data_IF_970908613646
#
_entry.id   IF_970908613646
#
_cell.length_a   1.000
_cell.length_b   1.000
_cell.length_c   1.000
_cell.angle_alpha   90.00
_cell.angle_beta   90.00
_cell.angle_gamma   90.00
#
_symmetry.space_group_name_H-M   'P 1'
#
loop_
_entity.id
_entity.type
_entity.pdbx_description
1 polymer ?
#
# COMPACT_ATOMS: atom_id res chain seq x y z
N UNK A 1 1.35 -83.09 82.60
CA UNK A 1 1.07 -82.28 83.91
C UNK A 1 0.02 -83.35 84.18
N UNK A 2 -0.66 -82.95 85.15
CA UNK A 2 -1.68 -83.88 86.05
C UNK A 2 -1.88 -85.71 85.99
N UNK A 3 -1.58 -86.71 86.70
CA UNK A 3 -1.35 -86.63 87.98
C UNK A 3 -1.75 -88.12 88.39
N UNK A 4 -0.75 -89.20 89.26
CA UNK A 4 -1.18 -89.94 89.62
C UNK A 4 -1.62 -89.80 91.30
N UNK A 5 -2.45 -90.31 92.22
CA UNK A 5 -2.36 -90.78 93.19
C UNK A 5 -2.26 -92.16 93.94
N UNK A 6 -2.07 -92.49 95.18
CA UNK A 6 -0.91 -93.35 95.33
C UNK A 6 -1.60 -95.04 95.93
N UNK A 7 -0.36 -95.97 96.07
CA UNK A 7 -0.55 -96.88 97.08
C UNK A 7 -0.34 -96.68 98.61
N UNK A 8 -1.43 -96.74 99.45
CA UNK A 8 -1.45 -97.44 101.08
C UNK A 8 -1.98 -97.99 101.49
N UNK A 9 -1.96 -99.23 102.49
CA UNK A 9 -0.90 -99.48 103.67
C UNK A 9 -1.49 -100.93 104.01
N UNK A 10 -0.48 -101.09 104.66
CA UNK A 10 -0.76 -102.96 105.90
C UNK A 10 0.72 -102.21 106.63
N UNK A 11 0.59 -102.32 107.79
CA UNK A 11 0.63 -103.18 108.59
C UNK A 11 0.09 -103.39 110.15
N UNK A 12 -0.10 -104.17 110.72
CA UNK A 12 -0.16 -104.93 112.41
C UNK A 12 -0.48 -105.72 112.90
N UNK A 13 0.64 -106.67 113.77
CA UNK A 13 0.46 -107.77 114.54
C UNK A 13 0.76 -107.89 116.19
N UNK A 14 -0.29 -108.50 116.78
CA UNK A 14 0.40 -109.45 118.37
C UNK A 14 -0.59 -110.68 118.69
N UNK A 15 -0.02 -111.22 119.84
CA UNK A 15 0.26 -112.69 120.09
C UNK A 15 0.09 -113.19 121.65
N UNK A 16 0.09 -114.49 122.18
CA UNK A 16 0.18 -114.45 123.50
C UNK A 16 -1.32 -115.34 124.11
N UNK A 17 -1.67 -116.35 124.91
CA UNK A 17 -0.60 -117.05 125.78
C UNK A 17 -0.87 -118.73 125.87
N UNK A 18 -0.10 -119.18 126.67
CA UNK A 18 0.10 -120.22 127.75
C UNK A 18 0.89 -120.47 129.15
N UNK A 19 0.56 -121.01 129.49
CA UNK A 19 1.25 -120.51 131.45
C UNK A 19 0.99 -122.34 132.05
N UNK A 20 2.46 -122.18 133.30
CA UNK A 20 2.38 -123.33 133.99
C UNK A 20 2.36 -123.30 135.48
N UNK A 21 1.98 -123.94 136.21
CA UNK A 21 1.79 -123.76 137.88
C UNK A 21 3.14 -123.29 139.17
N UNK A 22 2.83 -123.12 140.34
CA UNK A 22 3.98 -122.53 141.35
C UNK A 22 4.50 -123.98 142.32
N UNK A 23 5.48 -123.14 142.47
CA UNK A 23 6.40 -123.91 143.53
C UNK A 23 5.73 -124.45 144.61
N UNK A 24 4.77 -124.45 145.61
CA UNK A 24 4.09 -124.63 146.36
C UNK A 24 3.48 -125.56 146.76
N UNK A 25 3.20 -126.26 145.73
CA UNK A 25 2.63 -127.38 145.40
C UNK A 25 3.78 -128.95 145.57
N UNK A 26 5.16 -128.32 145.16
CA UNK A 26 6.24 -129.68 145.23
C UNK A 26 6.93 -130.34 146.94
N UNK A 27 6.30 -129.95 147.61
CA UNK A 27 6.84 -129.84 148.85
C UNK A 27 5.72 -130.50 150.09
N UNK A 28 4.49 -130.73 150.01
CA UNK A 28 3.95 -131.06 151.18
C UNK A 28 3.08 -132.58 150.67
N UNK A 29 4.27 -133.69 151.19
CA UNK A 29 3.85 -134.95 151.00
C UNK A 29 2.80 -135.63 151.96
N UNK A 30 1.56 -136.66 151.47
CA UNK A 30 0.85 -136.98 152.60
C UNK A 30 1.42 -138.23 153.81
N UNK A 31 1.21 -137.80 154.77
CA UNK A 31 1.21 -138.49 155.89
C UNK A 31 0.04 -140.06 155.80
N UNK A 32 0.65 -140.67 156.16
CA UNK A 32 -0.31 -142.59 156.07
C UNK A 32 -0.10 -143.59 157.02
N UNK A 33 -1.16 -143.90 157.82
CA UNK A 33 -1.09 -144.23 158.92
C UNK A 33 -0.52 -146.12 158.38
N UNK A 34 -0.44 -147.11 159.74
CA UNK A 34 0.49 -148.08 159.54
C UNK A 34 -0.49 -148.97 159.90
N UNK A 35 -0.84 -150.15 159.20
CA UNK A 35 -1.64 -151.55 159.17
C UNK A 35 -1.58 -152.42 160.61
N UNK A 36 -2.69 -152.47 161.26
CA UNK A 36 -2.62 -153.42 162.62
C UNK A 36 -1.88 -154.37 163.26
N UNK A 37 -1.68 -154.99 161.96
CA UNK A 37 -0.79 -156.87 162.79
C UNK A 37 0.22 -157.01 163.30
N UNK A 38 0.81 -155.24 163.28
CA UNK A 38 2.41 -154.99 163.96
C UNK A 38 2.41 -154.59 165.09
N UNK A 39 0.94 -154.08 165.99
CA UNK A 39 0.97 -153.14 166.64
C UNK A 39 0.99 -154.23 168.22
N UNK A 40 0.70 -155.39 168.15
CA UNK A 40 0.49 -156.49 168.92
C UNK A 40 1.36 -157.17 169.60
N UNK A 41 2.28 -157.78 168.77
CA UNK A 41 3.65 -159.07 169.89
C UNK A 41 4.72 -158.87 169.65
N UNK A 42 5.24 -159.63 171.14
CA UNK A 42 6.19 -158.79 171.92
C UNK A 42 7.37 -158.50 171.84
N UNK A 43 8.08 -157.80 172.42
CA UNK A 43 9.74 -156.89 171.58
C UNK A 43 10.62 -157.97 171.17
N UNK A 44 10.35 -159.21 171.50
CA UNK A 44 11.28 -160.60 170.99
C UNK A 44 11.53 -160.67 169.66
N UNK A 45 10.16 -160.67 169.03
CA UNK A 45 10.34 -161.02 167.14
C UNK A 45 10.32 -159.63 166.41
N UNK A 46 10.68 -158.86 166.55
CA UNK A 46 10.52 -157.66 165.64
C UNK A 46 11.86 -156.97 165.00
N UNK A 47 12.30 -158.10 165.21
CA UNK A 47 13.97 -157.61 164.51
C UNK A 47 14.42 -158.92 163.75
N UNK A 48 14.68 -159.22 162.62
CA UNK A 48 15.41 -159.91 161.98
C UNK A 48 17.11 -160.51 162.61
N UNK A 49 17.70 -161.23 163.49
CA UNK A 49 18.75 -161.51 164.76
C UNK A 49 20.27 -161.28 163.32
N UNK A 50 20.13 -161.66 162.23
CA UNK A 50 20.84 -161.74 161.41
C UNK A 50 21.27 -160.81 160.21
N UNK A 51 20.41 -160.19 159.99
CA UNK A 51 20.50 -158.32 159.02
C UNK A 51 19.93 -157.13 159.75
N UNK A 52 19.17 -157.21 160.87
CA UNK A 52 18.79 -155.85 161.25
C UNK A 52 17.76 -155.00 160.46
N UNK A 53 17.34 -155.73 159.35
CA UNK A 53 16.22 -154.65 158.66
C UNK A 53 14.68 -155.38 159.32
N UNK A 54 14.54 -154.11 159.70
CA UNK A 54 13.12 -154.02 160.20
C UNK A 54 12.11 -154.16 158.67
N UNK A 55 11.02 -155.41 159.30
CA UNK A 55 9.68 -155.80 158.72
C UNK A 55 8.90 -154.68 157.89
N UNK A 56 9.08 -153.71 158.02
CA UNK A 56 8.52 -152.23 157.74
C UNK A 56 8.58 -152.12 156.24
N UNK A 57 10.04 -151.93 155.67
CA UNK A 57 10.00 -151.37 154.48
C UNK A 57 9.56 -152.60 153.47
N UNK A 58 9.82 -153.61 153.33
CA UNK A 58 8.98 -154.98 152.63
C UNK A 58 7.83 -154.47 151.82
N UNK A 59 6.45 -154.30 152.61
CA UNK A 59 5.64 -154.47 152.24
C UNK A 59 5.34 -153.69 151.28
N UNK A 60 5.00 -151.67 151.49
CA UNK A 60 5.32 -150.76 151.12
C UNK A 60 5.95 -150.67 149.59
N UNK A 61 6.83 -151.12 149.22
CA UNK A 61 7.36 -151.61 147.74
C UNK A 61 6.91 -152.22 147.08
N UNK A 62 6.04 -153.27 147.45
CA UNK A 62 4.82 -154.02 146.65
C UNK A 62 3.57 -153.65 146.78
N UNK A 63 2.88 -152.49 147.33
CA UNK A 63 1.94 -152.13 146.95
C UNK A 63 1.51 -151.01 146.12
N UNK A 64 3.10 -150.26 146.10
CA UNK A 64 3.39 -148.96 144.70
C UNK A 64 3.78 -149.45 143.92
N UNK A 65 4.04 -150.82 143.39
CA UNK A 65 4.17 -151.59 141.99
C UNK A 65 3.18 -151.64 141.50
N UNK A 66 1.94 -152.10 142.17
CA UNK A 66 1.20 -152.67 141.75
C UNK A 66 -0.27 -151.46 141.16
N UNK A 67 -0.17 -150.06 142.20
CA UNK A 67 -0.94 -149.55 141.50
C UNK A 67 -0.79 -148.02 140.46
N UNK A 68 1.05 -148.33 140.31
CA UNK A 68 1.29 -147.65 138.65
C UNK A 68 0.84 -148.14 137.66
N UNK A 69 0.61 -149.97 137.52
CA UNK A 69 0.48 -150.64 136.50
C UNK A 69 -1.37 -150.45 136.17
N UNK A 70 -1.67 -150.14 136.80
CA UNK A 70 -3.28 -149.37 136.99
C UNK A 70 -3.70 -148.13 136.19
N UNK A 71 -3.03 -147.66 136.31
CA UNK A 71 -3.16 -145.68 136.26
C UNK A 71 -2.92 -145.53 134.84
N UNK A 72 -1.68 -146.68 134.37
CA UNK A 72 -1.41 -146.36 132.71
C UNK A 72 -2.08 -147.04 131.82
N UNK A 73 -3.09 -147.75 132.28
CA UNK A 73 -4.10 -148.60 131.17
C UNK A 73 -5.05 -147.74 131.09
N UNK A 74 -5.54 -146.91 131.76
CA UNK A 74 -6.86 -145.87 132.06
C UNK A 74 -6.68 -144.45 131.04
N UNK A 75 -5.38 -143.90 130.58
CA UNK A 75 -4.86 -142.85 129.69
C UNK A 75 -5.13 -143.18 128.64
N UNK A 76 -4.72 -144.48 128.15
CA UNK A 76 -4.06 -144.83 126.85
C UNK A 76 -5.69 -144.93 126.61
N UNK A 77 -6.72 -145.52 126.55
CA UNK A 77 -8.19 -146.02 126.23
C UNK A 77 -9.30 -144.99 126.34
N UNK A 78 -9.21 -143.75 127.06
CA UNK A 78 -10.62 -142.93 127.31
C UNK A 78 -10.35 -141.69 126.65
N UNK A 79 -8.94 -140.91 127.21
CA UNK A 79 -8.59 -139.52 126.54
C UNK A 79 -8.25 -139.19 125.52
N UNK A 80 -6.97 -139.92 124.83
CA UNK A 80 -6.40 -139.38 123.59
C UNK A 80 -7.13 -139.65 122.33
N UNK A 81 -8.23 -140.61 122.27
CA UNK A 81 -8.91 -140.61 121.19
C UNK A 81 -9.89 -139.57 120.72
N UNK A 82 -10.57 -138.84 121.63
CA UNK A 82 -11.51 -137.48 121.63
C UNK A 82 -10.83 -136.23 121.40
N UNK A 83 -9.49 -136.10 121.97
CA UNK A 83 -8.60 -134.70 121.47
C UNK A 83 -8.41 -134.83 120.21
N UNK A 84 -8.19 -136.02 119.59
CA UNK A 84 -7.72 -136.16 118.39
C UNK A 84 -8.81 -135.58 117.24
N UNK A 85 -10.07 -136.38 117.32
CA UNK A 85 -11.25 -135.97 116.71
C UNK A 85 -11.72 -134.63 116.68
N UNK A 86 -11.61 -133.67 117.78
CA UNK A 86 -11.79 -132.61 117.89
C UNK A 86 -10.67 -131.55 117.11
N UNK A 87 -9.70 -131.61 117.37
CA UNK A 87 -8.27 -131.06 116.66
C UNK A 87 -8.12 -131.42 114.98
N UNK A 88 -8.25 -132.35 114.49
CA UNK A 88 -8.88 -133.06 112.98
C UNK A 88 -10.35 -132.20 112.36
N UNK A 89 -11.36 -131.64 113.32
CA UNK A 89 -12.11 -131.17 112.67
C UNK A 89 -11.86 -129.50 112.22
N UNK A 90 -11.52 -129.17 113.21
CA UNK A 90 -11.19 -127.49 113.35
C UNK A 90 -10.15 -127.22 112.17
N UNK A 91 -8.73 -128.24 111.92
CA UNK A 91 -8.19 -127.53 111.00
C UNK A 91 -9.04 -128.21 109.44
N UNK A 92 -10.19 -129.15 109.52
CA UNK A 92 -10.92 -129.22 108.17
C UNK A 92 -11.00 -127.98 107.85
N UNK A 93 -12.30 -127.29 108.47
CA UNK A 93 -13.00 -126.25 108.16
C UNK A 93 -12.05 -125.09 107.99
N UNK A 94 -11.25 -125.10 108.59
CA UNK A 94 -10.07 -123.98 107.97
C UNK A 94 -9.18 -124.22 106.90
N UNK A 95 -9.48 -125.07 106.37
CA UNK A 95 -8.76 -125.62 105.12
C UNK A 95 -9.73 -125.66 104.18
N UNK A 96 -11.40 -126.00 104.26
CA UNK A 96 -12.00 -125.21 103.70
C UNK A 96 -12.55 -123.81 103.21
N UNK A 97 -12.18 -123.53 104.48
CA UNK A 97 -12.22 -122.16 103.78
C UNK A 97 -11.24 -121.31 103.50
N UNK A 98 -9.69 -121.60 103.73
CA UNK A 98 -8.80 -121.63 102.90
C UNK A 98 -8.75 -121.78 101.95
N UNK A 99 -9.44 -123.32 101.40
CA UNK A 99 -9.59 -123.46 99.88
C UNK A 99 -10.60 -122.61 99.05
N UNK A 100 -11.83 -122.17 99.84
CA UNK A 100 -12.65 -121.50 98.94
C UNK A 100 -12.49 -120.02 98.80
N UNK A 101 -11.61 -119.20 99.58
CA UNK A 101 -10.88 -117.92 99.55
C UNK A 101 -9.75 -118.06 98.28
N UNK A 102 -9.25 -119.01 98.47
CA UNK A 102 -7.78 -119.32 97.07
C UNK A 102 -8.50 -119.33 95.97
N UNK A 103 -9.72 -120.27 96.16
CA UNK A 103 -10.47 -120.51 94.12
C UNK A 103 -11.17 -119.01 94.06
N UNK A 104 -11.53 -118.83 94.87
CA UNK A 104 -12.09 -117.19 94.57
C UNK A 104 -11.44 -116.24 94.23
N UNK A 105 -9.77 -115.87 95.49
CA UNK A 105 -9.25 -115.12 94.78
C UNK A 105 -8.39 -115.64 93.45
N UNK A 106 -8.21 -116.92 93.14
CA UNK A 106 -7.39 -117.51 91.93
C UNK A 106 -8.09 -116.82 90.56
N UNK A 107 -9.99 -117.17 90.79
CA UNK A 107 -11.05 -116.70 90.01
C UNK A 107 -10.89 -115.37 89.63
N UNK A 108 -10.39 -114.35 90.86
CA UNK A 108 -10.47 -113.13 90.02
C UNK A 108 -9.53 -112.79 89.78
N UNK A 109 -8.14 -113.17 90.12
CA UNK A 109 -6.89 -113.22 89.27
C UNK A 109 -6.80 -113.41 87.72
N UNK A 110 -7.92 -114.73 87.80
CA UNK A 110 -8.22 -115.28 85.91
C UNK A 110 -7.92 -113.85 85.66
N UNK A 111 -9.67 -113.48 85.66
CA UNK A 111 -10.07 -112.62 85.76
C UNK A 111 -9.36 -111.23 85.28
N UNK A 112 -8.94 -110.68 86.28
CA UNK A 112 -7.94 -109.67 86.31
C UNK A 112 -6.91 -109.80 84.89
N UNK A 113 -6.55 -111.09 84.67
CA UNK A 113 -5.07 -111.20 83.77
C UNK A 113 -6.01 -111.14 82.25
N UNK A 114 -7.24 -111.31 82.44
CA UNK A 114 -8.18 -111.84 80.86
C UNK A 114 -8.37 -110.07 80.42
N UNK A 115 -8.88 -109.35 81.67
CA UNK A 115 -9.17 -107.86 81.43
C UNK A 115 -7.63 -107.39 80.67
N UNK A 116 -6.61 -107.14 81.67
CA UNK A 116 -5.17 -106.97 81.37
C UNK A 116 -4.92 -107.02 79.91
N UNK A 117 -4.77 -108.25 80.17
CA UNK A 117 -5.08 -109.20 78.13
C UNK A 117 -5.80 -108.24 77.30
N UNK A 118 -7.24 -107.95 77.78
CA UNK A 118 -7.64 -108.06 76.80
C UNK A 118 -7.94 -105.67 76.50
N UNK A 119 -7.03 -105.31 77.66
CA UNK A 119 -6.86 -103.75 77.80
C UNK A 119 -5.55 -103.68 76.82
N UNK A 120 -4.50 -105.03 77.21
CA UNK A 120 -3.09 -104.78 76.38
C UNK A 120 -3.25 -104.79 74.97
N UNK A 121 -3.95 -105.39 74.16
CA UNK A 121 -4.85 -105.61 72.60
C UNK A 121 -5.44 -105.00 72.47
N UNK A 122 -6.10 -103.95 73.28
CA UNK A 122 -7.21 -103.13 73.13
C UNK A 122 -5.85 -101.47 72.59
N UNK A 123 -5.43 -101.81 73.82
CA UNK A 123 -3.95 -100.18 73.44
C UNK A 123 -3.57 -100.57 72.21
N UNK A 124 -2.86 -101.64 71.92
CA UNK A 124 -2.34 -102.30 70.74
C UNK A 124 -3.34 -101.97 69.21
N UNK A 125 -4.18 -102.04 69.52
CA UNK A 125 -5.29 -101.76 68.56
C UNK A 125 -5.45 -99.87 67.96
N UNK A 126 -5.13 -99.56 69.49
CA UNK A 126 -5.24 -98.11 69.55
C UNK A 126 -4.03 -97.48 68.96
N UNK A 127 -3.40 -98.07 68.96
CA UNK A 127 -1.69 -97.71 68.60
C UNK A 127 -1.64 -97.85 67.31
N UNK A 128 -2.28 -98.86 66.94
CA UNK A 128 -2.41 -99.19 65.30
C UNK A 128 -3.45 -98.14 64.32
N UNK A 129 -4.54 -97.98 64.92
CA UNK A 129 -5.17 -97.00 64.75
C UNK A 129 -4.69 -95.38 64.70
N UNK A 130 -4.19 -95.31 65.91
CA UNK A 130 -3.53 -93.48 65.95
C UNK A 130 -2.12 -93.86 64.84
N UNK A 131 -1.21 -94.40 64.82
CA UNK A 131 -0.75 -94.21 63.69
C UNK A 131 -1.32 -94.15 62.71
N UNK A 132 -2.34 -94.61 61.69
CA UNK A 132 -2.26 -95.05 60.78
C UNK A 132 -3.24 -93.53 60.42
N UNK A 133 -4.14 -92.93 61.37
CA UNK A 133 -4.66 -91.78 61.31
C UNK A 133 -3.34 -90.65 60.77
N UNK A 134 -2.34 -90.33 62.36
CA UNK A 134 -1.25 -89.87 61.70
C UNK A 134 -1.00 -89.87 60.48
N UNK A 135 -0.67 -91.09 59.47
CA UNK A 135 -0.14 -91.21 58.12
C UNK A 135 -1.27 -91.06 56.99
N UNK A 136 -2.77 -91.01 57.83
CA UNK A 136 -3.64 -90.75 56.63
C UNK A 136 -3.64 -88.74 56.70
N UNK A 137 -3.10 -88.29 57.69
CA UNK A 137 -2.97 -86.97 58.28
C UNK A 137 -1.91 -86.41 57.76
N UNK A 138 -0.44 -87.10 57.49
CA UNK A 138 0.31 -86.99 56.57
C UNK A 138 0.47 -86.59 55.30
N UNK A 139 -0.40 -87.74 54.80
CA UNK A 139 -0.67 -87.97 53.33
C UNK A 139 -1.71 -86.77 52.98
N UNK A 140 -2.46 -86.33 53.72
CA UNK A 140 -3.93 -85.43 53.60
C UNK A 140 -3.20 -84.28 53.17
N UNK A 141 -2.07 -83.75 54.72
CA UNK A 141 -1.55 -82.53 54.56
C UNK A 141 -0.12 -82.43 53.74
N UNK A 142 0.46 -83.46 53.17
CA UNK A 142 1.55 -83.53 51.98
C UNK A 142 0.77 -82.83 50.45
N UNK A 143 -0.35 -83.57 50.29
CA UNK A 143 -1.14 -83.61 49.46
C UNK A 143 -1.92 -82.09 49.28
N UNK A 144 -2.44 -81.51 50.15
CA UNK A 144 -2.87 -80.17 50.31
C UNK A 144 -2.00 -79.01 50.52
N UNK A 145 -0.76 -79.52 50.74
CA UNK A 145 0.71 -78.34 50.50
C UNK A 145 0.63 -78.20 49.14
N UNK A 146 1.28 -79.38 48.55
CA UNK A 146 1.33 -79.72 46.89
C UNK A 146 0.74 -79.03 45.95
N UNK A 147 -0.59 -79.41 46.43
CA UNK A 147 -1.55 -78.30 45.63
C UNK A 147 -1.87 -76.87 45.93
N UNK A 148 -1.47 -76.57 47.15
CA UNK A 148 -1.00 -74.93 47.02
C UNK A 148 0.22 -74.03 46.04
N UNK A 149 1.29 -75.06 47.16
CA UNK A 149 1.99 -74.91 45.93
C UNK A 149 2.46 -74.52 44.25
N UNK A 150 1.54 -75.60 44.14
CA UNK A 150 1.16 -75.24 42.35
C UNK A 150 0.19 -74.58 41.85
N UNK A 151 -0.64 -74.36 42.60
CA UNK A 151 -1.33 -73.06 42.42
C UNK A 151 -1.37 -71.48 43.01
N UNK A 152 0.10 -71.59 43.50
CA UNK A 152 0.72 -70.38 43.95
C UNK A 152 1.91 -69.84 42.97
N UNK A 153 2.30 -71.30 42.10
CA UNK A 153 3.60 -71.62 41.19
C UNK A 153 2.27 -70.86 39.80
N UNK A 154 1.20 -71.43 39.68
CA UNK A 154 0.60 -71.15 38.50
C UNK A 154 0.07 -69.55 38.33
N UNK A 155 -0.42 -68.98 39.67
CA UNK A 155 -0.73 -67.78 40.03
C UNK A 155 0.71 -66.91 40.14
N UNK A 156 1.60 -67.29 39.99
CA UNK A 156 2.51 -66.28 40.35
C UNK A 156 3.14 -66.29 38.01
N UNK A 157 2.93 -67.38 37.81
CA UNK A 157 3.34 -67.58 36.53
C UNK A 157 2.35 -66.48 35.43
N UNK A 158 1.04 -66.60 36.07
CA UNK A 158 0.69 -65.58 35.37
C UNK A 158 0.20 -64.20 35.58
N UNK A 159 0.82 -63.74 36.70
CA UNK A 159 1.27 -62.47 37.67
C UNK A 159 2.59 -61.89 36.78
N UNK A 160 3.34 -62.71 36.46
CA UNK A 160 4.49 -62.53 35.44
C UNK A 160 3.94 -61.98 33.98
N UNK A 161 3.46 -62.91 33.69
CA UNK A 161 2.19 -62.80 32.20
C UNK A 161 2.07 -61.31 31.79
N UNK A 162 1.06 -61.29 33.03
CA UNK A 162 -0.09 -59.87 33.15
C UNK A 162 1.23 -58.24 33.41
N UNK A 163 2.29 -58.73 33.81
CA UNK A 163 3.30 -58.01 34.26
C UNK A 163 4.30 -57.37 32.61
N UNK A 164 4.91 -58.85 32.08
CA UNK A 164 5.07 -58.62 31.08
C UNK A 164 4.28 -57.75 29.62
N UNK A 165 3.22 -58.77 29.33
CA UNK A 165 1.97 -58.04 29.01
C UNK A 165 1.88 -55.98 29.09
N UNK A 166 1.46 -56.01 30.32
CA UNK A 166 1.51 -54.68 30.56
C UNK A 166 3.10 -53.91 30.10
N UNK A 167 3.80 -54.06 30.55
CA UNK A 167 5.41 -53.58 30.12
C UNK A 167 5.33 -53.72 28.70
N UNK A 168 5.20 -54.81 27.68
CA UNK A 168 4.91 -54.31 26.55
C UNK A 168 4.23 -53.59 25.73
N UNK A 169 3.23 -53.03 26.33
CA UNK A 169 1.91 -52.51 25.68
C UNK A 169 2.30 -50.86 26.57
N UNK A 170 2.96 -50.54 27.43
CA UNK A 170 3.34 -49.31 27.79
C UNK A 170 5.01 -49.28 26.75
N UNK A 171 5.65 -50.18 26.65
CA UNK A 171 6.76 -50.10 25.82
C UNK A 171 6.30 -49.67 24.37
N UNK A 172 5.17 -50.15 23.55
CA UNK A 172 4.11 -49.43 22.56
C UNK A 172 3.61 -48.67 22.50
N UNK A 173 3.06 -48.04 23.92
CA UNK A 173 2.15 -46.73 23.60
C UNK A 173 3.62 -45.58 23.77
N UNK A 174 4.94 -45.76 24.13
CA UNK A 174 5.74 -44.92 24.58
C UNK A 174 6.43 -44.80 23.10
N UNK A 175 6.72 -45.67 22.15
CA UNK A 175 7.02 -45.94 21.31
C UNK A 175 6.41 -44.69 19.80
N UNK A 176 4.93 -45.31 20.71
CA UNK A 176 3.84 -44.76 19.25
C UNK A 176 4.16 -42.47 19.40
N UNK A 177 3.78 -43.13 21.17
CA UNK A 177 3.70 -41.23 21.32
C UNK A 177 5.25 -40.26 20.93
N UNK A 178 6.62 -41.29 20.98
CA UNK A 178 7.76 -40.65 20.35
C UNK A 178 7.37 -40.72 19.01
N UNK A 179 7.04 -41.33 18.17
CA UNK A 179 6.74 -41.10 16.94
C UNK A 179 5.81 -39.58 16.25
N UNK A 180 4.71 -39.81 17.40
CA UNK A 180 3.72 -38.83 16.96
C UNK A 180 4.24 -37.49 17.15
N UNK A 181 5.22 -37.20 18.76
CA UNK A 181 6.08 -36.21 18.73
C UNK A 181 7.06 -35.97 18.03
N UNK A 182 8.01 -37.35 17.24
CA UNK A 182 8.59 -36.67 16.16
C UNK A 182 8.14 -35.89 15.05
N UNK A 183 6.64 -36.49 14.23
CA UNK A 183 6.18 -36.06 13.24
C UNK A 183 5.74 -34.52 13.86
N UNK A 184 5.16 -34.26 15.32
CA UNK A 184 5.17 -33.11 15.32
C UNK A 184 6.13 -32.14 14.97
N UNK A 185 7.13 -32.34 15.32
CA UNK A 185 8.72 -31.66 15.33
C UNK A 185 8.85 -31.27 14.02
N UNK A 186 8.86 -32.72 13.13
CA UNK A 186 9.27 -32.46 11.65
C UNK A 186 7.78 -31.36 11.05
N UNK A 187 6.43 -31.52 11.38
CA UNK A 187 5.82 -30.37 10.82
C UNK A 187 5.74 -28.97 11.15
N UNK A 188 6.28 -28.79 12.88
CA UNK A 188 6.25 -27.52 13.16
C UNK A 188 7.95 -27.07 12.22
N UNK A 189 8.94 -27.89 11.75
CA UNK A 189 10.17 -27.08 11.33
C UNK A 189 9.69 -26.89 9.97
N UNK A 190 8.37 -27.65 8.86
CA UNK A 190 7.86 -27.66 8.08
C UNK A 190 6.99 -26.08 8.05
N UNK A 191 6.34 -25.73 8.64
CA UNK A 191 5.65 -24.63 9.17
C UNK A 191 6.04 -23.38 8.95
N UNK A 192 7.88 -23.63 9.84
CA UNK A 192 8.62 -22.35 10.15
C UNK A 192 9.46 -21.84 8.72
N UNK A 193 9.86 -22.84 8.02
CA UNK A 193 10.26 -23.04 7.14
C UNK A 193 9.27 -22.27 5.90
N UNK A 194 8.21 -22.94 5.58
CA UNK A 194 7.33 -22.33 5.03
C UNK A 194 6.82 -20.97 4.96
N UNK A 195 6.67 -20.58 6.41
CA UNK A 195 6.67 -18.93 6.94
C UNK A 195 7.89 -18.11 6.41
N UNK A 196 9.43 -18.56 6.60
CA UNK A 196 10.38 -18.09 6.66
C UNK A 196 9.92 -17.60 4.75
N UNK A 197 10.19 -18.54 4.14
CA UNK A 197 9.70 -18.65 2.69
C UNK A 197 8.70 -17.74 2.07
N UNK A 198 7.34 -17.67 2.62
CA UNK A 198 6.17 -16.56 2.62
C UNK A 198 6.84 -15.22 2.86
N UNK A 199 7.35 -14.92 3.90
CA UNK A 199 7.63 -13.58 4.29
C UNK A 199 9.15 -13.09 3.33
N UNK A 200 10.19 -14.50 2.79
CA UNK A 200 10.89 -13.94 1.83
C UNK A 200 10.22 -13.65 0.59
N UNK A 201 9.09 -14.33 0.36
CA UNK A 201 8.69 -13.92 -1.07
C UNK A 201 7.58 -12.34 -1.09
N UNK A 202 6.83 -12.01 -0.10
CA UNK A 202 6.38 -10.80 0.36
C UNK A 202 7.60 -9.59 0.23
N UNK A 203 8.57 -9.65 0.86
CA UNK A 203 9.72 -8.62 0.60
C UNK A 203 10.01 -8.45 -0.74
N UNK A 204 10.09 -9.39 -1.50
CA UNK A 204 10.63 -9.80 -3.09
C UNK A 204 9.47 -8.99 -3.79
N UNK A 205 8.15 -9.20 -3.19
CA UNK A 205 7.09 -8.84 -4.21
C UNK A 205 6.61 -7.10 -3.51
N UNK A 206 6.88 -6.66 -2.66
CA UNK A 206 7.19 -5.25 -1.69
C UNK A 206 8.20 -4.17 -2.67
N UNK A 207 9.27 -5.12 -2.81
CA UNK A 207 10.73 -4.74 -3.22
C UNK A 207 10.20 -4.01 -4.51
N UNK A 208 10.33 -5.35 -5.25
CA UNK A 208 9.28 -5.27 -6.85
C UNK A 208 8.68 -4.11 -7.32
N UNK A 209 7.64 -4.40 -6.43
CA UNK A 209 6.09 -3.14 -5.94
C UNK A 209 6.68 -1.68 -6.17
N UNK A 210 7.59 -1.57 -5.35
CA UNK A 210 8.68 -0.07 -5.34
C UNK A 210 9.11 0.07 -6.06
N UNK A 211 9.86 -0.26 -6.89
CA UNK A 211 11.21 -0.15 -7.95
C UNK A 211 9.98 0.28 -9.34
N UNK A 212 8.83 -0.73 -9.51
CA UNK A 212 8.08 -0.24 -10.48
C UNK A 212 7.37 1.16 -10.31
N UNK A 213 6.91 1.56 -8.79
CA UNK A 213 6.19 3.09 -8.57
C UNK A 213 7.22 3.70 -8.80
N UNK A 214 9.02 3.95 -8.66
CA UNK A 214 9.81 4.54 -8.78
C UNK A 214 9.78 4.59 -10.46
N UNK A 215 9.69 3.57 -11.45
CA UNK A 215 9.95 4.19 -12.75
C UNK A 215 8.72 4.27 -13.15
N UNK A 216 7.61 4.18 -12.69
CA UNK A 216 6.13 5.25 -13.18
C UNK A 216 6.35 6.22 -12.55
N UNK A 217 6.66 6.96 -11.40
CA UNK A 217 7.13 8.17 -11.07
C UNK A 217 7.92 9.17 -12.54
N UNK A 218 8.94 8.06 -12.47
CA UNK A 218 10.42 8.96 -13.98
C UNK A 218 9.54 8.75 -14.98
N UNK A 219 8.78 8.13 -15.48
CA UNK A 219 7.73 8.00 -16.71
C UNK A 219 6.89 9.56 -16.38
N UNK A 220 6.22 9.45 -15.31
CA UNK A 220 5.16 10.47 -15.58
C UNK A 220 5.56 11.83 -15.62
N UNK A 221 6.81 11.76 -14.64
CA UNK A 221 7.60 12.88 -14.67
C UNK A 221 7.79 13.37 -16.43
N UNK A 222 8.64 12.45 -17.12
CA UNK A 222 8.82 12.77 -18.43
C UNK A 222 7.82 13.12 -19.17
N UNK A 223 6.74 12.43 -18.88
CA UNK A 223 5.46 12.87 -19.65
C UNK A 223 4.79 14.39 -19.50
N UNK A 224 5.06 14.30 -18.74
CA UNK A 224 4.35 15.98 -18.02
C UNK A 224 5.02 16.71 -18.37
N UNK A 225 6.65 16.67 -18.64
CA UNK A 225 7.58 17.36 -19.12
C UNK A 225 7.22 17.57 -20.74
N UNK A 226 7.33 16.53 -21.75
CA UNK A 226 6.88 16.76 -22.63
C UNK A 226 5.85 17.21 -22.98
N UNK A 227 4.69 17.17 -22.05
CA UNK A 227 3.65 17.93 -22.52
C UNK A 227 3.68 19.38 -22.08
N UNK A 228 4.58 19.87 -21.34
CA UNK A 228 4.88 20.89 -21.18
C UNK A 228 5.17 21.59 -22.32
N UNK A 229 6.59 21.07 -22.97
CA UNK A 229 7.38 21.73 -24.28
C UNK A 229 6.49 21.38 -25.50
N UNK A 230 5.44 20.28 -25.67
CA UNK A 230 4.96 20.43 -26.71
C UNK A 230 3.89 21.57 -26.49
N UNK A 231 3.00 21.76 -25.65
CA UNK A 231 2.67 23.10 -25.34
C UNK A 231 2.84 24.72 -25.42
N UNK A 232 4.29 24.30 -25.27
CA UNK A 232 5.02 25.38 -25.46
C UNK A 232 5.46 26.26 -27.34
N UNK A 233 5.57 24.69 -28.02
CA UNK A 233 5.70 24.60 -29.44
C UNK A 233 4.89 24.86 -29.68
N UNK A 234 3.43 24.32 -29.80
CA UNK A 234 1.73 25.34 -30.30
C UNK A 234 1.72 26.08 -29.75
N UNK A 235 1.99 26.97 -28.71
CA UNK A 235 1.81 28.33 -28.70
C UNK A 235 3.06 29.22 -29.40
N UNK A 236 4.05 28.75 -29.79
CA UNK A 236 5.50 29.43 -30.72
C UNK A 236 4.70 29.53 -32.28
N UNK A 237 4.32 27.99 -32.16
CA UNK A 237 3.46 27.74 -33.98
C UNK A 237 2.36 28.63 -34.12
N UNK A 238 1.30 28.61 -33.24
CA UNK A 238 0.41 29.77 -33.12
C UNK A 238 0.64 30.90 -33.67
N UNK A 239 1.61 31.35 -32.57
CA UNK A 239 2.44 33.00 -32.78
C UNK A 239 2.67 33.07 -34.11
N UNK A 240 3.88 32.02 -34.61
CA UNK A 240 4.51 32.35 -35.80
C UNK A 240 2.86 32.43 -37.05
N UNK A 241 2.04 31.47 -37.03
CA UNK A 241 0.82 31.27 -37.99
C UNK A 241 0.19 33.10 -37.93
N UNK A 242 0.23 33.45 -36.71
CA UNK A 242 -0.80 34.37 -37.03
C UNK A 242 0.23 35.64 -37.37
N UNK A 243 1.83 35.89 -37.14
CA UNK A 243 2.53 36.83 -37.80
C UNK A 243 2.08 36.52 -39.35
N UNK A 244 2.28 35.67 -40.10
CA UNK A 244 2.61 34.88 -41.31
C UNK A 244 1.16 35.47 -41.80
N UNK A 245 -0.15 35.23 -40.93
CA UNK A 245 -1.04 35.95 -41.47
C UNK A 245 -1.37 37.44 -41.75
N UNK A 246 -0.55 38.08 -40.47
CA UNK A 246 -0.40 39.59 -40.49
C UNK A 246 0.68 39.95 -41.71
N UNK A 247 1.41 39.71 -42.34
CA UNK A 247 2.47 39.62 -43.30
C UNK A 247 2.20 39.79 -44.69
N UNK A 248 0.97 38.68 -44.55
CA UNK A 248 0.41 38.22 -45.90
C UNK A 248 -0.44 39.36 -46.22
N UNK A 249 -1.40 39.38 -45.17
CA UNK A 249 -2.77 40.87 -45.25
C UNK A 249 -2.02 42.19 -45.34
N UNK A 250 -0.59 42.47 -44.48
CA UNK A 250 -0.20 43.76 -45.28
C UNK A 250 0.22 43.99 -46.75
N UNK A 251 0.94 42.72 -46.94
CA UNK A 251 1.66 42.58 -48.75
C UNK A 251 0.02 42.42 -49.70
N UNK A 252 -1.14 41.98 -49.10
CA UNK A 252 -2.34 41.88 -49.99
C UNK A 252 -2.59 43.49 -50.31
N UNK A 253 -2.75 44.16 -48.85
CA UNK A 253 -2.92 45.77 -49.04
C UNK A 253 -2.27 46.27 -49.89
N UNK A 254 -0.40 46.19 -49.62
CA UNK A 254 0.28 46.87 -50.69
C UNK A 254 -0.21 46.99 -51.99
N UNK A 255 -0.52 45.36 -52.42
CA UNK A 255 -0.61 44.87 -54.11
C UNK A 255 -1.87 45.92 -54.40
N UNK A 256 -2.78 45.75 -53.25
CA UNK A 256 -4.20 46.30 -53.81
C UNK A 256 -3.93 48.65 -54.12
N UNK A 257 -3.06 48.46 -53.11
CA UNK A 257 -2.95 50.03 -53.29
C UNK A 257 -1.68 50.93 -55.02
N UNK A 258 -0.64 49.02 -55.06
CA UNK A 258 -0.48 49.81 -55.94
C UNK A 258 -0.66 49.29 -57.70
N UNK A 259 -1.79 48.24 -56.95
CA UNK A 259 -3.09 48.46 -58.46
C UNK A 259 -3.45 49.39 -58.68
N UNK A 260 -4.42 50.00 -57.63
CA UNK A 260 -5.47 51.11 -57.92
C UNK A 260 -4.12 52.47 -58.34
N UNK A 261 -2.79 52.73 -57.56
CA UNK A 261 -1.84 53.66 -58.53
C UNK A 261 -1.61 53.39 -59.88
N UNK A 262 -1.10 52.07 -60.28
CA UNK A 262 -1.17 51.57 -61.67
C UNK A 262 -2.48 52.19 -62.59
N UNK A 263 -3.64 51.66 -62.42
CA UNK A 263 -4.90 52.74 -62.59
C UNK A 263 -4.66 53.73 -63.06
N UNK A 264 -4.59 54.55 -62.07
CA UNK A 264 -4.55 55.83 -61.82
C UNK A 264 -3.27 56.60 -62.88
N UNK A 265 -1.93 56.07 -62.99
CA UNK A 265 -0.49 56.15 -63.66
C UNK A 265 -2.06 55.83 -65.20
N UNK A 266 -2.35 54.80 -65.63
CA UNK A 266 -3.28 54.96 -66.63
C UNK A 266 -4.08 55.47 -67.14
N UNK A 267 -4.68 56.41 -66.30
CA UNK A 267 -5.82 57.58 -66.60
C UNK A 267 -5.02 58.80 -66.94
N UNK A 268 -4.09 59.00 -65.88
CA UNK A 268 -2.90 60.29 -66.25
C UNK A 268 -2.34 60.23 -67.38
N UNK A 269 -2.14 59.13 -68.06
CA UNK A 269 -1.38 58.63 -69.67
C UNK A 269 -2.21 59.20 -70.60
N UNK A 270 -3.57 58.40 -70.62
CA UNK A 270 -4.60 58.53 -71.41
C UNK A 270 -4.77 60.31 -71.67
N UNK A 271 -4.83 61.14 -70.35
CA UNK A 271 -4.99 62.44 -70.03
C UNK A 271 -3.83 63.39 -70.65
N UNK A 272 -2.44 63.14 -70.51
CA UNK A 272 -1.51 63.61 -70.83
C UNK A 272 -1.43 63.11 -73.01
N UNK A 273 -1.75 62.17 -72.87
CA UNK A 273 -1.99 61.77 -74.65
C UNK A 273 -3.09 62.70 -75.44
N UNK A 274 -4.00 62.99 -74.65
CA UNK A 274 -5.12 64.44 -75.04
C UNK A 274 -4.80 65.43 -75.22
N UNK A 275 -4.01 65.34 -73.95
CA UNK A 275 -3.23 67.03 -73.86
C UNK A 275 -2.22 67.26 -75.22
N UNK A 276 -1.34 66.21 -75.51
CA UNK A 276 -0.55 66.26 -76.62
C UNK A 276 -1.56 66.35 -77.76
N UNK A 277 -2.44 65.89 -78.18
CA UNK A 277 -2.67 65.88 -79.47
C UNK A 277 -3.77 66.98 -79.45
N UNK A 278 -4.38 67.44 -78.41
CA UNK A 278 -5.06 69.17 -78.74
C UNK A 278 -3.69 70.04 -78.96
N UNK A 279 -2.39 69.81 -78.13
CA UNK A 279 -1.36 70.20 -78.54
C UNK A 279 -0.90 70.63 -79.47
N UNK A 280 -1.04 69.66 -80.37
CA UNK A 280 -0.15 69.31 -81.71
C UNK A 280 -1.39 69.83 -82.43
N UNK A 281 -2.78 69.86 -82.43
CA UNK A 281 -3.85 70.77 -82.83
C UNK A 281 -3.38 71.92 -82.88
N UNK A 282 -3.61 72.74 -81.92
CA UNK A 282 -3.40 73.90 -82.01
C UNK A 282 -1.96 74.55 -82.48
N UNK A 283 -1.21 73.75 -82.50
CA UNK A 283 0.09 74.54 -83.30
C UNK A 283 -0.30 74.14 -84.78
N UNK A 284 -0.75 72.93 -85.14
CA UNK A 284 -1.46 72.76 -86.77
C UNK A 284 -2.47 74.27 -87.22
N UNK A 285 -3.14 74.20 -86.26
CA UNK A 285 -4.37 75.92 -86.13
C UNK A 285 -3.17 76.83 -86.40
N UNK A 286 -2.70 76.81 -85.56
CA UNK A 286 -1.66 78.31 -85.22
C UNK A 286 -0.71 78.13 -86.56
N UNK A 287 -0.30 77.54 -87.32
CA UNK A 287 0.66 77.40 -88.23
C UNK A 287 -0.25 77.65 -89.90
N UNK A 288 -1.30 77.06 -89.70
CA UNK A 288 -2.32 77.69 -90.67
C UNK A 288 -2.76 78.63 -90.57
N UNK A 289 -2.87 79.93 -89.09
CA UNK A 289 -3.34 81.05 -89.07
C UNK A 289 -2.03 81.81 -89.69
N UNK A 290 -0.82 81.50 -89.32
CA UNK A 290 0.42 82.37 -89.52
C UNK A 290 0.70 82.22 -90.93
N UNK A 291 -0.28 81.33 -92.12
CA UNK A 291 0.03 81.29 -93.45
C UNK A 291 -1.58 81.87 -94.00
N UNK A 292 -2.44 81.94 -93.14
CA UNK A 292 -3.06 83.08 -93.73
C UNK A 292 -3.28 84.40 -93.63
N UNK A 293 -2.35 84.57 -92.48
CA UNK A 293 -1.84 86.12 -92.50
C UNK A 293 -1.19 86.41 -93.30
N UNK A 294 -0.11 85.53 -93.60
CA UNK A 294 1.02 85.66 -94.70
C UNK A 294 0.20 85.97 -96.06
N UNK A 295 -0.49 85.29 -96.25
CA UNK A 295 -1.62 85.79 -97.59
C UNK A 295 -2.09 87.00 -97.59
N UNK A 296 -2.62 87.19 -96.16
CA UNK A 296 -3.34 88.37 -96.26
C UNK A 296 -1.97 89.76 -96.20
N UNK A 297 -1.43 89.61 -95.89
CA UNK A 297 -0.33 90.59 -95.63
C UNK A 297 0.31 90.70 -97.23
N UNK A 298 0.75 89.84 -98.21
CA UNK A 298 1.09 89.61 -99.57
C UNK A 298 -0.31 90.48 -99.81
N UNK A 299 -1.40 90.11 -100.17
CA UNK A 299 -2.48 90.71 -100.39
C UNK A 299 -2.58 91.92 -100.42
N UNK A 300 -2.49 92.68 -99.03
CA UNK A 300 -2.42 94.04 -98.52
C UNK A 300 -1.09 95.04 -99.43
N UNK A 301 0.07 94.05 -99.26
CA UNK A 301 1.26 94.66 -99.71
C UNK A 301 1.14 94.85 -101.31
N UNK A 302 0.49 94.11 -102.47
CA UNK A 302 -0.29 94.04 -104.02
C UNK A 302 -1.13 95.43 -103.77
N UNK A 303 -2.26 95.47 -102.35
CA UNK A 303 -3.13 96.29 -103.01
C UNK A 303 -2.42 97.76 -102.47
N UNK A 304 -1.36 98.00 -101.65
CA UNK A 304 -0.51 98.89 -101.33
C UNK A 304 0.02 99.30 -103.01
N UNK A 305 0.83 98.59 -103.52
CA UNK A 305 1.72 98.85 -104.24
C UNK A 305 0.62 99.38 -105.67
N UNK A 306 -0.81 99.03 -105.99
CA UNK A 306 -1.78 99.06 -106.77
C UNK A 306 -2.25 100.70 -106.25
N UNK A 307 -2.38 100.69 -105.32
CA UNK A 307 -2.32 102.46 -104.76
C UNK A 307 -1.20 103.24 -104.92
N UNK A 308 -0.03 102.94 -104.52
CA UNK A 308 1.00 103.76 -104.74
C UNK A 308 1.28 104.25 -106.00
N UNK A 309 0.70 102.67 -107.10
CA UNK A 309 0.94 103.16 -108.65
C UNK A 309 -0.20 104.17 -109.29
N UNK A 310 -1.53 104.20 -108.59
CA UNK A 310 -2.69 104.59 -109.16
C UNK A 310 -2.37 105.76 -108.33
N UNK A 311 -1.62 106.79 -107.58
CA UNK A 311 -1.04 108.11 -106.82
C UNK A 311 0.09 108.56 -107.77
N UNK A 312 0.86 107.62 -108.14
CA UNK A 312 2.18 107.99 -108.95
C UNK A 312 1.64 108.49 -110.72
N UNK A 313 -0.17 107.95 -110.98
CA UNK A 313 -0.01 108.26 -112.24
C UNK A 313 -0.85 109.62 -112.10
N UNK A 314 -1.62 109.90 -110.91
CA UNK A 314 -2.48 110.95 -110.73
C UNK A 314 -1.42 112.16 -110.72
N UNK A 315 -0.23 112.05 -110.09
CA UNK A 315 0.87 113.08 -109.83
C UNK A 315 0.95 113.40 -111.09
N UNK A 316 1.48 112.19 -111.73
CA UNK A 316 1.71 112.59 -113.31
C UNK A 316 0.99 113.51 -114.28
N UNK A 317 -0.26 112.87 -113.99
CA UNK A 317 -1.56 113.59 -114.52
C UNK A 317 -1.74 115.29 -114.21
N UNK A 318 -1.32 115.56 -113.27
CA UNK A 318 -1.51 116.56 -112.02
C UNK A 318 0.13 117.55 -112.81
N UNK A 319 0.86 117.14 -112.89
CA UNK A 319 1.98 117.89 -113.28
C UNK A 319 1.73 118.37 -115.24
N UNK A 320 1.36 116.81 -115.83
CA UNK A 320 1.08 117.71 -116.85
C UNK A 320 0.03 118.32 -117.06
N UNK A 321 -1.21 118.18 -116.60
CA UNK A 321 -1.88 119.23 -116.64
C UNK A 321 -1.44 120.91 -116.10
N UNK A 322 -0.57 120.96 -115.00
CA UNK A 322 0.36 122.49 -114.61
C UNK A 322 1.35 122.49 -115.82
N UNK A 323 1.66 121.87 -116.63
CA UNK A 323 2.86 122.22 -117.78
C UNK A 323 1.71 122.78 -118.37
N UNK A 324 0.54 122.00 -118.90
CA UNK A 324 -0.14 122.50 -120.18
C UNK A 324 -0.82 123.88 -119.75
N UNK A 325 -1.40 124.38 -118.20
CA UNK A 325 -1.81 125.92 -117.85
C UNK A 325 -0.64 126.37 -117.50
N UNK A 326 0.47 126.15 -117.63
CA UNK A 326 1.77 127.13 -117.58
C UNK A 326 1.98 127.32 -119.08
N UNK A 327 1.92 126.75 -119.73
CA UNK A 327 2.17 127.08 -121.82
C UNK A 327 0.59 127.76 -121.99
N UNK A 328 -0.41 128.07 -121.47
CA UNK A 328 -1.25 128.72 -122.01
C UNK A 328 -1.36 129.96 -121.80
N UNK A 329 -0.67 129.87 -120.36
CA UNK A 329 -0.77 131.54 -119.27
C UNK A 329 0.47 132.27 -120.25
N UNK A 330 1.74 131.98 -120.58
CA UNK A 330 2.70 131.82 -121.38
C UNK A 330 2.37 132.60 -122.48
N UNK A 331 1.46 132.14 -123.55
CA UNK A 331 0.80 132.10 -124.68
C UNK A 331 -0.37 133.49 -124.94
N UNK A 332 -0.74 133.26 -123.56
CA UNK A 332 -1.74 134.66 -123.42
C UNK A 332 -0.69 135.91 -122.69
N UNK A 333 0.30 135.99 -122.03
CA UNK A 333 0.93 136.59 -122.29
C UNK A 333 1.84 137.65 -123.18
N UNK A 334 2.73 136.35 -123.79
CA UNK A 334 2.84 136.78 -125.61
C UNK A 334 1.73 137.82 -126.34
N UNK A 335 0.35 137.38 -126.45
CA UNK A 335 -0.46 137.84 -126.96
C UNK A 335 -1.17 139.57 -126.42
N UNK A 336 -0.76 139.37 -125.48
CA UNK A 336 -0.75 140.81 -124.58
C UNK A 336 0.23 141.53 -124.68
N UNK A 337 1.51 141.43 -124.96
CA UNK A 337 2.80 141.69 -125.35
C UNK A 337 2.57 142.39 -126.43
N UNK A 338 2.05 141.50 -127.61
CA UNK A 338 1.83 141.86 -128.89
C UNK A 338 1.00 143.17 -129.18
N UNK A 339 -0.47 142.80 -128.83
CA UNK A 339 -1.26 143.74 -128.68
C UNK A 339 -0.61 145.22 -128.02
N UNK A 340 0.26 145.11 -127.02
CA UNK A 340 0.79 146.47 -126.56
C UNK A 340 1.70 146.89 -127.45
N UNK A 341 2.45 146.55 -128.12
CA UNK A 341 2.79 147.00 -128.83
C UNK A 341 2.80 147.45 -130.29
N UNK A 342 1.23 147.27 -130.43
CA UNK A 342 0.62 147.60 -131.96
C UNK A 342 -0.26 148.67 -131.02
N UNK A 343 -0.22 148.69 -129.96
CA UNK A 343 -0.96 150.21 -129.80
C UNK A 343 -0.41 151.51 -128.82
N UNK A 344 1.00 151.02 -128.81
CA UNK A 344 2.49 151.91 -129.01
C UNK A 344 2.32 152.65 -130.40
N UNK A 345 2.70 151.57 -131.00
CA UNK A 345 2.64 151.91 -132.76
C UNK A 345 1.25 153.22 -133.00
N UNK A 346 0.39 152.87 -132.65
CA UNK A 346 -0.97 153.68 -133.03
C UNK A 346 -0.87 155.28 -131.99
N UNK A 347 -0.70 154.58 -131.32
CA UNK A 347 -0.49 156.03 -130.29
C UNK A 347 0.49 157.20 -130.78
N UNK A 348 2.19 156.75 -131.31
CA UNK A 348 2.88 157.66 -131.70
C UNK A 348 2.42 158.21 -133.37
N UNK A 349 2.32 157.53 -134.40
CA UNK A 349 1.44 157.51 -135.23
C UNK A 349 0.44 158.52 -135.46
N UNK A 350 -0.62 158.87 -134.32
CA UNK A 350 -1.49 159.48 -133.93
C UNK A 350 -1.03 160.98 -133.59
N UNK A 351 0.30 160.53 -132.92
CA UNK A 351 0.69 162.13 -132.38
C UNK A 351 1.77 162.60 -133.48
N UNK A 352 2.13 162.00 -134.27
CA UNK A 352 2.64 162.74 -135.46
C UNK A 352 2.26 163.22 -135.99
N UNK A 353 0.69 163.11 -136.66
CA UNK A 353 -0.21 163.78 -137.46
C UNK A 353 -1.00 164.82 -136.70
N UNK A 354 -1.31 164.94 -135.26
CA UNK A 354 -1.61 166.03 -134.80
C UNK A 354 -0.28 166.84 -134.63
N UNK A 355 1.18 166.70 -134.91
CA UNK A 355 1.88 168.09 -134.59
C UNK A 355 1.99 168.57 -136.08
N UNK A 356 2.40 167.65 -137.22
CA UNK A 356 2.07 168.16 -138.83
C UNK A 356 0.84 168.90 -138.69
N UNK A 357 0.07 168.39 -138.14
CA UNK A 357 -1.59 169.76 -138.59
C UNK A 357 -1.38 170.98 -137.74
N UNK A 358 -0.49 171.04 -136.36
CA UNK A 358 -0.37 172.14 -135.65
C UNK A 358 0.36 172.95 -136.71
N UNK A 359 1.46 172.31 -136.98
CA UNK A 359 2.49 172.93 -138.15
C UNK A 359 1.92 174.03 -139.07
N UNK A 360 1.13 173.34 -139.54
CA UNK A 360 0.40 173.44 -141.07
C UNK A 360 -1.37 175.00 -140.48
N UNK A 361 -1.40 175.04 -139.16
CA UNK A 361 -2.39 175.76 -138.81
C UNK A 361 -1.12 177.18 -138.20
N UNK A 362 -0.12 176.63 -137.94
CA UNK A 362 0.59 178.23 -137.82
C UNK A 362 1.23 178.61 -138.48
N UNK A 363 1.37 178.08 -139.62
CA UNK A 363 2.12 178.71 -141.23
C UNK A 363 0.80 179.32 -141.76
N UNK A 364 -0.56 179.01 -141.65
CA UNK A 364 -1.40 179.72 -142.29
C UNK A 364 -1.70 181.61 -141.50
N UNK A 365 -1.69 180.98 -140.25
CA UNK A 365 -2.05 182.20 -139.24
C UNK A 365 -1.03 183.63 -139.42
N UNK A 366 0.64 182.55 -140.21
CA UNK A 366 1.72 183.18 -140.89
C UNK A 366 1.13 184.47 -141.68
N UNK A 367 0.12 183.86 -142.72
CA UNK A 367 0.05 184.23 -143.77
C UNK A 367 -0.95 185.43 -143.20
N UNK A 368 -1.95 185.27 -142.87
CA UNK A 368 -2.43 186.11 -142.54
C UNK A 368 -2.42 187.73 -141.60
N UNK A 369 -0.93 187.63 -141.10
CA UNK A 369 -1.08 188.43 -140.36
C UNK A 369 0.17 189.48 -140.82
N UNK A 370 0.51 188.87 -141.76
CA UNK A 370 1.03 190.07 -143.38
C UNK A 370 0.16 190.93 -143.80
N UNK A 371 -0.79 190.09 -144.17
CA UNK A 371 -1.71 190.87 -145.13
C UNK A 371 -2.84 191.82 -144.46
N UNK A 372 -2.73 191.56 -142.62
CA UNK A 372 -3.36 192.51 -141.88
C UNK A 372 -2.48 193.49 -141.94
N UNK A 373 -1.07 193.67 -142.11
CA UNK A 373 -0.34 194.68 -141.82
C UNK A 373 -0.05 195.84 -143.31
N UNK A 374 -0.53 195.15 -143.86
CA UNK A 374 0.09 196.02 -145.95
C UNK A 374 -1.27 196.66 -145.69
N UNK A 375 -2.63 196.66 -145.36
CA UNK A 375 -4.12 197.17 -145.36
C UNK A 375 -3.63 198.31 -144.34
N UNK A 376 -3.16 198.20 -143.01
CA UNK A 376 -3.03 199.62 -141.96
C UNK A 376 -2.14 200.61 -142.76
N UNK A 377 -1.54 200.23 -143.26
CA UNK A 377 -0.33 201.56 -143.44
C UNK A 377 -1.30 202.46 -144.47
N UNK A 378 -1.91 201.81 -146.09
CA UNK A 378 -2.86 202.60 -146.54
C UNK A 378 -3.98 203.48 -145.87
N UNK A 379 -4.54 203.00 -144.48
CA UNK A 379 -5.24 204.07 -144.30
C UNK A 379 -4.76 204.91 -143.33
N UNK A 380 -3.23 205.03 -143.16
CA UNK A 380 -3.21 206.75 -142.31
C UNK A 380 -2.73 207.64 -143.01
N UNK A 381 -2.36 207.60 -144.49
CA UNK A 381 -2.32 208.44 -145.66
C UNK A 381 -3.52 209.34 -145.70
N UNK A 382 -4.63 208.51 -145.92
CA UNK A 382 -5.77 209.18 -146.43
C UNK A 382 -6.14 209.87 -145.44
N UNK A 383 -6.40 209.51 -144.57
CA UNK A 383 -7.03 210.44 -143.26
C UNK A 383 -6.46 211.94 -143.01
N UNK A 384 -5.00 211.94 -143.31
CA UNK A 384 -4.53 213.24 -142.69
C UNK A 384 -4.60 214.20 -144.12
N UNK A 385 -5.52 213.76 -145.06
CA UNK A 385 -6.00 214.83 -146.13
C UNK A 385 -7.30 215.27 -145.97
N UNK A 386 -8.20 214.82 -144.89
CA UNK A 386 -9.33 215.25 -144.81
C UNK A 386 -9.81 216.29 -143.40
N UNK A 387 -8.39 216.51 -142.72
CA UNK A 387 -9.28 217.34 -141.31
C UNK A 387 -8.28 218.85 -141.77
N UNK A 388 -7.91 219.19 -142.71
CA UNK A 388 -7.65 220.98 -142.84
C UNK A 388 -8.39 221.43 -143.45
N UNK A 389 -9.70 221.00 -144.14
CA UNK A 389 -10.54 221.34 -145.29
C UNK A 389 -11.92 221.54 -144.45
N UNK A 390 -12.01 221.82 -143.00
CA UNK A 390 -13.12 222.24 -142.59
C UNK A 390 -12.93 223.31 -140.75
N UNK A 391 -11.78 223.97 -141.11
CA UNK A 391 -11.86 225.03 -140.19
C UNK A 391 -11.76 226.69 -140.84
N UNK A 392 -11.79 226.83 -142.00
CA UNK A 392 -11.86 228.04 -142.67
C UNK A 392 -14.12 228.26 -142.80
N UNK A 393 -14.15 229.77 -142.00
CA UNK A 393 -15.47 230.40 -141.51
C UNK A 393 -16.47 229.56 -140.45
N UNK A 394 -16.66 230.04 -139.13
CA UNK A 394 -17.34 230.97 -138.97
C UNK A 394 -16.16 231.80 -137.29
N UNK A 395 -15.55 232.98 -137.62
CA UNK A 395 -15.30 233.52 -138.77
C UNK A 395 -14.66 235.22 -138.55
N UNK A 396 -14.20 235.78 -139.44
CA UNK A 396 -12.98 236.68 -139.46
C UNK A 396 -11.43 236.12 -139.33
N UNK A 397 -11.08 236.15 -140.27
CA UNK A 397 -9.99 237.16 -140.92
C UNK A 397 -9.52 236.38 -142.16
N UNK A 398 -9.75 237.81 -143.48
CA UNK A 398 -8.59 237.47 -144.24
C UNK A 398 -9.16 236.42 -145.35
N UNK A 399 -9.55 236.39 -146.12
CA UNK A 399 -9.50 237.36 -147.50
C UNK A 399 -7.86 237.43 -147.74
N UNK A 400 -7.86 237.38 -149.21
CA UNK A 400 -6.82 237.39 -150.14
C UNK A 400 -5.63 236.80 -150.57
N UNK A 401 -5.37 235.69 -151.48
CA UNK A 401 -4.39 235.29 -152.55
C UNK A 401 -3.88 233.85 -151.79
#
# INVERSE_FOLDING_TARGET
MAALPPRSALPALTDSELRDPTREELHTGPVRALPEEIQQLPVEDTACTFCGVSYFVFAEVQALQTTVKQYKKTFHVGVYPLFRCWYTRQLSEKCEEQCSVNRETSSELQRVMQELLGSQDAHKQLLVISKRVEDELKVTSSLTEQKLRNEILHLSSQIENCKLQSESQQAAIAAEREREQQMIRELETQLAEAQAHWTTAERQLVSERDTLKQKLLGVTERVELEKITTQQLEAQLTAIRGELTRVVATSDAERKSYSQAISEIIQLKHQLQALEKSRSQLLSDGARQKEELAKQDEELRCLRRQADHVQGQLAVSLTSTENIKSDYARSLEKLRGEHSVELSHLHRDHAKAIEELKVSQQDYLGYLKKETAELLSQGKQSSQQAILATEEQVGSRCLWD
#
